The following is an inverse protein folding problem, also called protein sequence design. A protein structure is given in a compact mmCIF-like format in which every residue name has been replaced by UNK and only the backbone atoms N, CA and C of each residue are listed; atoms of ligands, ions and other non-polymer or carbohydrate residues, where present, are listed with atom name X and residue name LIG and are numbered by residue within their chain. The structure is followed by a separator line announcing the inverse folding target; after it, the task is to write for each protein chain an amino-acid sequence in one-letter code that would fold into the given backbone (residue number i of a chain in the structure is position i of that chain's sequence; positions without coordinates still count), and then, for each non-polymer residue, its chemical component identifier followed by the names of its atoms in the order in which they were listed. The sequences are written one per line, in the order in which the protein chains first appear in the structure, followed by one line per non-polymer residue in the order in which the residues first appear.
data_IF_288884031801
#
_entry.id   IF_288884031801
#
_cell.length_a   1.000
_cell.length_b   1.000
_cell.length_c   1.000
_cell.angle_alpha   90.00
_cell.angle_beta   90.00
_cell.angle_gamma   90.00
#
_symmetry.space_group_name_H-M   'P 1'
#
loop_
_entity.id
_entity.type
_entity.pdbx_description
1 polymer ?
#
# COMPACT_ATOMS: atom_id res chain seq x y z
N UNK A 1 56.93 15.82 -19.38
CA UNK A 1 56.39 14.15 -19.03
C UNK A 1 56.05 13.78 -18.17
N UNK A 2 55.17 13.62 -17.55
CA UNK A 2 55.12 13.13 -16.22
C UNK A 2 55.12 11.48 -16.41
N UNK A 3 56.06 11.18 -15.40
CA UNK A 3 56.31 9.72 -15.28
C UNK A 3 55.83 9.20 -14.19
N UNK A 4 54.07 8.76 -14.06
CA UNK A 4 53.66 8.25 -13.66
C UNK A 4 54.07 6.73 -12.89
N UNK A 5 55.29 6.87 -11.58
CA UNK A 5 55.51 5.78 -10.91
C UNK A 5 54.75 4.33 -10.64
N UNK A 6 54.63 3.26 -10.91
CA UNK A 6 53.17 2.53 -10.62
C UNK A 6 52.89 2.79 -9.19
N UNK A 7 53.44 3.28 -8.01
CA UNK A 7 52.82 3.28 -6.52
C UNK A 7 51.62 4.18 -6.71
N UNK A 8 52.10 5.31 -7.56
CA UNK A 8 51.04 6.69 -8.06
C UNK A 8 49.69 6.22 -8.74
N UNK A 9 50.24 5.17 -10.02
CA UNK A 9 48.87 4.66 -10.55
C UNK A 9 48.26 3.35 -9.12
N UNK A 10 48.69 2.42 -8.41
CA UNK A 10 48.01 2.09 -7.55
C UNK A 10 47.41 2.52 -6.55
N UNK A 11 48.02 3.96 -5.86
CA UNK A 11 47.30 5.15 -5.01
C UNK A 11 45.87 5.41 -5.68
N UNK A 12 46.17 6.08 -7.03
CA UNK A 12 44.85 6.59 -7.88
C UNK A 12 43.93 6.09 -8.42
N UNK A 13 44.22 4.34 -8.31
CA UNK A 13 43.24 3.10 -8.65
C UNK A 13 42.33 3.07 -6.78
N UNK A 14 43.08 3.15 -6.24
CA UNK A 14 42.68 2.84 -4.89
C UNK A 14 41.98 4.32 -4.57
N UNK A 15 42.57 5.76 -4.89
CA UNK A 15 41.70 6.85 -4.43
C UNK A 15 40.38 6.93 -5.16
N UNK A 16 40.20 6.10 -6.28
CA UNK A 16 39.24 6.17 -7.34
C UNK A 16 38.23 5.81 -6.79
N UNK A 17 38.63 4.11 -6.28
CA UNK A 17 37.66 3.37 -5.98
C UNK A 17 37.21 3.92 -4.56
N UNK A 18 37.59 4.40 -3.58
CA UNK A 18 37.40 5.17 -2.20
C UNK A 18 35.90 6.08 -2.70
N UNK A 19 36.30 6.54 -3.60
CA UNK A 19 35.45 8.15 -4.16
C UNK A 19 34.15 7.25 -4.97
N UNK A 20 34.62 6.20 -5.92
CA UNK A 20 32.94 5.56 -6.62
C UNK A 20 32.47 5.44 -5.17
N UNK A 21 33.07 4.49 -4.56
CA UNK A 21 32.15 3.55 -2.96
C UNK A 21 31.18 4.63 -2.15
N UNK A 22 32.35 6.07 -2.04
CA UNK A 22 31.77 6.59 -1.30
C UNK A 22 30.75 7.45 -1.86
N UNK A 23 30.36 7.65 -2.56
CA UNK A 23 29.48 8.70 -3.78
C UNK A 23 28.20 7.87 -4.13
N UNK A 24 28.88 6.49 -4.23
CA UNK A 24 27.38 5.41 -4.16
C UNK A 24 26.63 5.08 -2.82
N UNK A 25 27.29 5.15 -1.76
CA UNK A 25 27.04 4.87 -0.76
C UNK A 25 26.07 6.07 -0.32
N UNK A 26 26.63 7.42 -0.34
CA UNK A 26 25.68 8.81 -0.30
C UNK A 26 24.45 8.72 -1.30
N UNK A 27 24.76 8.06 -2.57
CA UNK A 27 23.04 7.99 -2.84
C UNK A 27 22.37 7.13 -2.52
N UNK A 28 22.77 6.00 -2.12
CA UNK A 28 22.12 5.01 -1.07
C UNK A 28 20.94 5.37 0.11
N UNK A 29 22.42 5.88 0.99
CA UNK A 29 21.88 6.66 2.22
C UNK A 29 20.37 7.89 2.21
N UNK A 30 20.47 8.44 0.99
CA UNK A 30 19.37 9.81 0.41
C UNK A 30 18.60 9.56 -0.54
N UNK A 31 18.32 8.12 -0.74
CA UNK A 31 17.46 7.34 -1.78
C UNK A 31 16.06 7.42 -0.91
N UNK A 32 14.98 8.25 -2.02
CA UNK A 32 13.36 8.53 -1.38
C UNK A 32 13.26 7.03 -1.43
N UNK A 33 12.21 6.96 0.00
CA UNK A 33 11.70 5.60 -0.02
C UNK A 33 10.82 5.25 -1.15
N UNK A 34 10.49 3.90 -1.55
CA UNK A 34 9.42 3.08 -2.69
C UNK A 34 8.56 3.13 -2.03
N UNK A 35 7.13 3.70 -2.41
CA UNK A 35 5.80 3.18 -1.55
C UNK A 35 5.24 2.47 -2.89
N UNK A 36 4.39 1.46 -2.76
CA UNK A 36 3.57 0.75 -3.25
C UNK A 36 2.19 0.81 -2.85
N UNK A 37 1.11 1.56 -3.19
CA UNK A 37 0.01 1.03 -3.30
C UNK A 37 -0.92 0.93 -4.08
N UNK A 38 -1.80 -0.10 -3.98
CA UNK A 38 -2.13 -0.61 -5.33
C UNK A 38 -4.32 -1.01 -4.53
N UNK A 39 -5.46 -0.41 -5.13
CA UNK A 39 -6.63 -0.96 -4.64
C UNK A 39 -7.24 -1.43 -5.84
N UNK A 40 -7.76 -2.77 -5.59
CA UNK A 40 -8.29 -3.78 -6.38
C UNK A 40 -9.84 -3.91 -6.47
N UNK A 41 -10.67 -3.66 -7.05
CA UNK A 41 -12.05 -4.02 -6.84
C UNK A 41 -12.16 -5.79 -7.97
N UNK A 42 -12.94 -7.23 -7.19
CA UNK A 42 -12.80 -7.72 -7.89
C UNK A 42 -14.20 -8.75 -7.49
N UNK A 43 -14.59 -9.48 -8.34
CA UNK A 43 -15.54 -10.66 -8.05
C UNK A 43 -15.24 -11.39 -7.26
N UNK A 44 -16.00 -12.24 -6.04
CA UNK A 44 -15.31 -12.93 -5.29
C UNK A 44 -15.93 -14.43 -6.19
N UNK A 45 -15.40 -15.81 -5.71
CA UNK A 45 -15.83 -17.21 -6.02
C UNK A 45 -16.49 -17.76 -5.30
N UNK A 46 -17.10 -18.96 -5.61
CA UNK A 46 -17.99 -19.39 -4.98
C UNK A 46 -17.43 -19.79 -3.55
N UNK A 47 -16.21 -20.29 -3.64
CA UNK A 47 -15.39 -20.64 -2.41
C UNK A 47 -15.77 -19.41 -1.32
N UNK A 48 -14.88 -18.54 -1.52
CA UNK A 48 -14.91 -17.05 -1.16
C UNK A 48 -16.02 -17.03 -0.69
N UNK A 49 -16.88 -16.71 -1.33
CA UNK A 49 -18.55 -16.51 -1.07
C UNK A 49 -19.17 -17.32 0.14
N UNK A 50 -18.83 -19.05 0.27
CA UNK A 50 -19.25 -19.56 0.93
C UNK A 50 -18.35 -19.73 2.74
N UNK A 51 -17.41 -18.80 2.53
CA UNK A 51 -15.92 -19.20 3.16
C UNK A 51 -16.51 -17.73 4.53
N UNK A 52 -16.71 -16.54 3.79
CA UNK A 52 -16.66 -15.46 4.24
C UNK A 52 -18.26 -14.82 4.78
N UNK A 53 -18.88 -15.35 3.94
CA UNK A 53 -20.68 -14.54 3.92
C UNK A 53 -21.27 -15.82 4.96
N UNK A 54 -21.77 -15.31 6.04
CA UNK A 54 -23.00 -16.41 6.97
C UNK A 54 -24.04 -16.73 6.03
N UNK A 55 -24.34 -17.80 6.26
CA UNK A 55 -26.04 -18.59 5.53
C UNK A 55 -27.16 -17.92 5.85
N UNK A 56 -26.76 -17.19 6.90
CA UNK A 56 -28.17 -16.06 7.10
C UNK A 56 -27.90 -15.34 6.33
N UNK A 57 -27.00 -14.82 5.57
CA UNK A 57 -26.98 -13.43 4.55
C UNK A 57 -26.95 -14.08 3.17
N UNK A 58 -26.48 -14.98 3.26
CA UNK A 58 -26.33 -15.60 1.64
C UNK A 58 -27.68 -16.03 1.18
N UNK A 59 -28.43 -16.34 2.47
CA UNK A 59 -30.11 -16.64 1.49
C UNK A 59 -30.90 -15.84 1.59
N UNK A 60 -31.11 -14.54 1.89
CA UNK A 60 -31.62 -12.95 1.46
C UNK A 60 -31.42 -12.99 -0.06
N UNK A 61 -33.01 -12.97 -0.62
CA UNK A 61 -33.17 -12.30 -2.00
C UNK A 61 -32.41 -11.42 -2.78
N UNK A 62 -31.95 -10.36 -1.46
CA UNK A 62 -30.92 -9.09 -2.83
C UNK A 62 -29.58 -9.72 -2.99
N UNK A 63 -28.89 -10.69 -2.24
CA UNK A 63 -27.50 -10.54 -2.38
C UNK A 63 -27.13 -12.04 -3.36
N UNK A 64 -26.90 -11.87 -4.05
CA UNK A 64 -26.22 -12.23 -5.35
C UNK A 64 -24.85 -12.81 -5.24
N UNK A 65 -23.93 -13.91 -5.60
CA UNK A 65 -22.85 -13.44 -5.95
C UNK A 65 -22.53 -12.65 -7.09
N UNK A 66 -23.16 -12.42 -8.27
CA UNK A 66 -22.63 -11.53 -9.01
C UNK A 66 -22.47 -9.95 -8.66
N UNK A 67 -23.78 -10.00 -7.52
CA UNK A 67 -23.53 -8.33 -7.05
C UNK A 67 -22.29 -8.23 -6.12
N UNK A 68 -21.93 -9.12 -5.98
CA UNK A 68 -21.00 -8.44 -4.61
C UNK A 68 -19.30 -8.51 -5.20
N UNK A 69 -18.93 -7.44 -4.87
CA UNK A 69 -17.15 -7.44 -5.20
C UNK A 69 -16.57 -7.32 -4.14
N UNK A 70 -15.00 -7.91 -3.79
CA UNK A 70 -14.37 -7.35 -3.18
C UNK A 70 -13.25 -6.09 -3.72
N UNK A 71 -13.55 -5.13 -2.74
CA UNK A 71 -12.38 -4.10 -2.55
C UNK A 71 -11.27 -4.74 -1.95
N UNK A 72 -9.67 -4.53 -2.22
CA UNK A 72 -8.83 -4.95 -1.26
C UNK A 72 -7.85 -3.81 -1.90
N UNK A 73 -7.08 -3.32 -0.44
CA UNK A 73 -6.12 -2.34 -0.26
C UNK A 73 -5.06 -3.04 -0.17
N UNK A 74 -3.97 -3.06 -0.83
CA UNK A 74 -2.36 -3.56 0.01
C UNK A 74 -1.22 -1.82 -0.47
N UNK A 75 -1.04 -2.11 0.15
CA UNK A 75 0.40 -1.13 0.61
C UNK A 75 1.47 -1.66 1.08
N UNK A 76 2.45 -1.59 0.72
CA UNK A 76 4.00 -1.79 0.59
C UNK A 76 4.76 -0.42 0.88
N UNK A 77 5.92 -1.01 1.95
CA UNK A 77 7.10 0.28 1.74
C UNK A 77 8.10 -0.27 1.53
N UNK A 78 8.73 -0.15 0.72
CA UNK A 78 10.60 -0.34 0.63
C UNK A 78 11.50 0.70 1.35
N UNK A 79 11.73 0.69 2.79
CA UNK A 79 12.68 1.84 3.32
C UNK A 79 13.67 1.96 3.06
N UNK A 80 14.68 3.25 2.83
CA UNK A 80 15.91 3.60 2.88
C UNK A 80 16.39 3.13 3.59
N UNK A 81 17.55 3.83 3.96
CA UNK A 81 18.68 3.64 5.10
C UNK A 81 18.58 4.31 6.13
N UNK A 82 17.73 5.63 5.63
CA UNK A 82 17.36 6.25 7.08
C UNK A 82 15.90 6.51 8.07
N UNK A 83 15.75 5.31 7.50
CA UNK A 83 13.90 5.26 8.05
C UNK A 83 13.95 3.97 8.77
N UNK A 84 13.11 4.20 9.91
CA UNK A 84 12.83 3.18 10.64
C UNK A 84 11.08 3.66 11.43
N UNK A 85 10.89 2.43 12.26
CA UNK A 85 9.42 2.86 12.84
C UNK A 85 8.38 2.86 11.69
N UNK A 86 8.24 2.19 10.29
CA UNK A 86 7.25 2.28 9.28
C UNK A 86 5.92 1.73 9.96
N UNK A 87 5.16 3.18 10.21
CA UNK A 87 3.61 2.07 10.29
C UNK A 87 3.00 2.37 9.05
N UNK A 88 1.79 1.59 8.77
CA UNK A 88 1.03 1.45 7.39
C UNK A 88 -0.46 1.95 7.99
N UNK A 89 -1.60 2.65 7.76
CA UNK A 89 -2.83 3.23 9.12
C UNK A 89 -3.57 2.82 7.55
N UNK A 90 -4.17 1.94 7.38
CA UNK A 90 -5.42 1.86 6.47
C UNK A 90 -6.54 2.29 6.33
N UNK A 91 -7.17 3.44 6.02
CA UNK A 91 -8.63 3.95 6.76
C UNK A 91 -9.57 2.61 7.29
N UNK A 92 -10.48 2.90 7.97
CA UNK A 92 -11.74 2.11 7.85
C UNK A 92 -12.42 2.17 6.19
N UNK A 93 -12.26 0.92 5.98
CA UNK A 93 -13.30 0.52 4.46
C UNK A 93 -14.47 0.20 4.09
N UNK A 94 -14.79 -0.31 6.15
CA UNK A 94 -16.15 -0.35 5.79
C UNK A 94 -17.83 1.11 5.85
N UNK A 95 -16.91 2.06 6.83
CA UNK A 95 -17.67 3.12 6.79
C UNK A 95 -18.21 3.97 5.61
N UNK A 96 -17.19 3.98 4.93
CA UNK A 96 -17.60 4.89 3.08
C UNK A 96 -18.73 3.66 2.50
N UNK A 97 -18.72 3.01 2.47
CA UNK A 97 -19.49 2.00 2.00
C UNK A 97 -21.05 2.01 2.70
N UNK A 98 -20.80 1.88 4.17
CA UNK A 98 -22.41 1.88 4.83
C UNK A 98 -22.86 3.29 5.17
N UNK A 99 -22.08 4.25 4.54
CA UNK A 99 -22.83 5.17 4.53
C UNK A 99 -23.41 6.36 3.31
N UNK A 100 -22.41 5.33 2.03
CA UNK A 100 -22.81 6.83 0.86
C UNK A 100 -24.17 6.69 0.28
N UNK A 101 -24.73 5.71 0.10
CA UNK A 101 -26.36 6.10 -0.06
C UNK A 101 -27.40 5.89 0.80
N UNK A 102 -27.09 4.78 1.94
CA UNK A 102 -27.74 4.62 3.17
C UNK A 102 -28.44 2.85 2.42
N UNK A 103 -28.23 2.14 1.29
CA UNK A 103 -28.60 1.33 1.04
C UNK A 103 -27.50 0.23 0.83
N UNK A 104 -26.91 0.29 0.28
CA UNK A 104 -25.04 -0.19 0.36
C UNK A 104 -25.01 -0.78 1.42
N UNK A 105 -24.66 -2.01 1.72
CA UNK A 105 -23.92 -2.29 3.04
C UNK A 105 -22.48 -3.15 2.55
N UNK A 106 -21.94 -2.97 3.50
CA UNK A 106 -20.40 -3.85 3.87
C UNK A 106 -21.02 -5.15 4.42
N UNK A 107 -20.24 -5.92 3.90
CA UNK A 107 -20.99 -7.78 4.46
C UNK A 107 -19.84 -8.62 5.30
N UNK A 108 -18.46 -8.06 4.80
CA UNK A 108 -17.47 -8.18 5.93
C UNK A 108 -16.32 -7.38 5.62
N UNK A 109 -15.41 -7.25 6.55
CA UNK A 109 -14.14 -6.65 6.37
C UNK A 109 -12.90 -7.44 6.93
N UNK A 110 -11.82 -7.79 6.34
CA UNK A 110 -10.69 -8.26 6.86
C UNK A 110 -9.33 -7.06 7.05
N UNK A 111 -8.47 -7.61 8.08
CA UNK A 111 -7.33 -7.10 8.27
C UNK A 111 -6.17 -8.06 7.80
N UNK A 112 -4.90 -8.03 7.13
CA UNK A 112 -3.74 -8.40 7.03
C UNK A 112 -2.84 -7.99 7.75
N UNK A 113 -1.95 -8.38 8.68
CA UNK A 113 -1.13 -7.66 9.90
C UNK A 113 0.22 -8.15 8.67
N UNK A 114 0.71 -6.78 8.88
CA UNK A 114 1.94 -6.70 7.99
C UNK A 114 3.53 -6.82 8.68
N UNK A 115 4.01 -7.66 8.36
CA UNK A 115 5.45 -7.98 8.94
C UNK A 115 6.02 -7.17 9.03
N UNK A 116 6.78 -7.19 10.35
CA UNK A 116 8.04 -6.09 11.02
C UNK A 116 9.47 -5.38 9.90
N UNK A 117 9.73 -6.18 8.57
CA UNK A 117 10.94 -6.63 8.06
C UNK A 117 10.47 -5.99 6.31
N UNK A 118 9.28 -6.21 6.22
CA UNK A 118 8.71 -5.53 4.81
C UNK A 118 7.17 -4.15 5.58
N UNK A 119 7.61 -3.58 5.74
CA UNK A 119 6.08 -2.73 5.97
C UNK A 119 5.33 -2.56 5.06
N UNK A 120 4.50 -4.24 4.87
CA UNK A 120 3.28 -4.63 4.05
C UNK A 120 1.85 -4.07 4.93
N UNK A 121 1.07 -4.02 4.44
CA UNK A 121 -0.30 -4.45 4.97
C UNK A 121 -1.34 -4.05 4.06
N UNK A 122 -2.55 -4.93 4.41
CA UNK A 122 -2.90 -5.44 3.68
C UNK A 122 -4.82 -5.27 4.20
N UNK A 123 -5.72 -4.58 3.34
CA UNK A 123 -6.84 -4.92 4.13
C UNK A 123 -7.86 -4.67 2.96
N UNK A 124 -9.18 -5.12 3.07
CA UNK A 124 -10.02 -5.51 2.12
C UNK A 124 -11.90 -5.30 3.14
N UNK A 125 -12.75 -5.45 2.18
CA UNK A 125 -14.06 -5.57 2.29
C UNK A 125 -14.78 -6.27 1.55
N UNK A 126 -15.74 -6.56 1.59
CA UNK A 126 -16.71 -7.48 0.61
C UNK A 126 -18.19 -6.65 0.79
N UNK A 127 -18.49 -6.05 -0.21
CA UNK A 127 -20.02 -5.39 -0.17
C UNK A 127 -20.95 -5.42 -1.17
N UNK A 128 -21.79 -5.19 -1.10
CA UNK A 128 -23.31 -5.30 -2.43
C UNK A 128 -22.85 -3.73 -3.52
N UNK A 129 -22.36 -4.37 -4.43
CA UNK A 129 -22.19 -3.80 -5.92
C UNK A 129 -23.09 -3.31 -6.73
N UNK A 130 -24.24 -3.80 -6.14
CA UNK A 130 -25.41 -3.63 -7.19
C UNK A 130 -25.86 -2.02 -7.79
N UNK A 131 -25.40 -1.53 -9.16
CA UNK A 131 -25.68 -0.65 -9.61
C UNK A 131 -24.82 0.76 -9.09
N UNK A 132 -23.59 -0.07 -8.77
CA UNK A 132 -22.69 1.36 -8.36
C UNK A 132 -21.60 1.34 -9.70
N UNK A 133 -20.91 2.54 -10.41
CA UNK A 133 -20.06 2.83 -10.76
C UNK A 133 -18.99 3.08 -10.43
N UNK A 134 -17.98 3.09 -11.46
CA UNK A 134 -16.62 3.15 -10.55
C UNK A 134 -16.62 4.85 -9.70
N UNK A 135 -16.95 5.79 -10.90
CA UNK A 135 -17.13 6.93 -9.84
C UNK A 135 -17.45 7.45 -8.67
N UNK A 136 -19.04 6.35 -8.40
CA UNK A 136 -19.50 6.02 -7.19
C UNK A 136 -18.71 5.22 -6.07
N UNK A 137 -17.51 4.86 -6.63
CA UNK A 137 -16.25 4.31 -5.21
C UNK A 137 -15.25 5.08 -5.19
N UNK A 138 -15.35 5.80 -6.14
CA UNK A 138 -14.00 6.88 -6.07
C UNK A 138 -14.62 7.76 -5.20
N UNK A 139 -16.04 7.93 -5.53
CA UNK A 139 -16.26 9.33 -4.60
C UNK A 139 -16.64 8.93 -3.53
N UNK A 140 -17.01 7.66 -2.77
CA UNK A 140 -16.75 6.84 -1.50
C UNK A 140 -15.82 6.78 -0.67
N UNK A 141 -14.56 7.42 -1.46
CA UNK A 141 -13.39 6.89 -0.82
C UNK A 141 -12.71 8.39 -1.14
N UNK A 142 -13.11 9.24 -1.60
CA UNK A 142 -12.23 10.78 -2.05
C UNK A 142 -11.89 11.34 -0.78
N UNK A 143 -11.94 10.90 0.74
CA UNK A 143 -11.73 12.14 1.78
C UNK A 143 -11.33 10.63 2.80
N UNK A 144 -10.38 9.83 2.18
CA UNK A 144 -10.11 8.56 3.20
C UNK A 144 -8.59 8.33 2.72
N UNK A 145 -7.78 8.74 3.53
CA UNK A 145 -6.27 8.47 2.99
C UNK A 145 -5.87 7.51 3.68
N UNK A 146 -4.92 6.60 2.78
CA UNK A 146 -3.82 5.89 3.25
C UNK A 146 -2.99 6.48 4.25
N UNK A 147 -2.50 6.26 5.45
CA UNK A 147 -1.25 7.20 6.10
C UNK A 147 -0.13 6.12 6.47
N UNK A 148 0.78 6.80 5.79
CA UNK A 148 1.85 6.18 6.24
C UNK A 148 3.07 7.11 6.60
N UNK A 149 3.43 7.10 7.91
CA UNK A 149 4.69 7.40 8.98
C UNK A 149 5.80 6.65 8.83
N UNK A 150 6.61 7.22 9.49
CA UNK A 150 8.19 6.58 9.42
C UNK A 150 9.43 7.58 10.85
N UNK A 151 10.12 7.26 11.22
CA UNK A 151 11.21 7.75 11.69
C UNK A 151 12.20 7.69 10.70
N UNK A 152 13.05 9.89 10.33
CA UNK A 152 14.20 9.88 9.70
C UNK A 152 15.09 10.31 10.29
N UNK A 153 16.05 9.94 11.17
CA UNK A 153 17.11 10.70 11.79
C UNK A 153 16.55 11.67 13.09
N UNK A 154 15.26 10.66 13.54
CA UNK A 154 14.78 11.32 14.47
C UNK A 154 13.58 11.89 14.21
N UNK A 155 13.09 12.46 13.31
CA UNK A 155 12.34 13.60 13.02
C UNK A 155 11.09 12.66 12.56
N UNK A 156 9.89 12.53 12.61
CA UNK A 156 8.60 11.57 12.64
C UNK A 156 8.26 12.29 10.76
N UNK A 157 8.33 11.89 9.99
CA UNK A 157 7.80 11.72 8.57
C UNK A 157 6.25 11.31 8.57
N UNK A 158 5.78 12.40 6.94
CA UNK A 158 4.44 11.55 6.67
C UNK A 158 4.04 11.82 5.60
N UNK A 159 3.72 10.57 4.84
CA UNK A 159 2.89 10.48 3.68
C UNK A 159 1.31 10.19 3.35
N UNK A 160 0.50 10.31 2.60
CA UNK A 160 -0.38 10.42 2.50
C UNK A 160 -1.03 10.07 0.67
N UNK A 161 -1.81 8.93 0.97
CA UNK A 161 -2.07 8.50 -0.41
C UNK A 161 -3.86 8.29 -0.25
N UNK A 162 -4.78 9.26 -1.14
CA UNK A 162 -5.96 9.25 -1.18
C UNK A 162 -6.31 7.76 -2.04
N UNK A 163 -7.38 6.81 -1.42
CA UNK A 163 -8.28 5.87 -1.79
C UNK A 163 -8.28 6.18 -3.33
N UNK A 164 -9.09 7.28 -3.15
CA UNK A 164 -10.30 6.83 -4.53
C UNK A 164 -9.10 7.55 -5.95
N UNK A 165 -7.96 7.43 -5.64
CA UNK A 165 -6.79 8.13 -6.41
C UNK A 165 -6.18 6.39 -7.21
N UNK A 166 -6.06 5.81 -6.02
CA UNK A 166 -6.17 4.32 -6.39
C UNK A 166 -7.20 3.69 -7.18
N UNK A 167 -7.73 4.14 -7.56
CA UNK A 167 -9.38 3.21 -8.14
C UNK A 167 -9.39 3.43 -9.66
N UNK A 168 -9.12 2.54 -10.92
CA UNK A 168 -8.79 2.41 -11.86
C UNK A 168 -9.93 2.00 -12.63
#
# INVERSE_FOLDING_TARGET
MATFTRRKIIFLLLFSSVLIFSTFFMIQVHADPTIHAELTISSINQTEWNESIPESIRNTRSQSLDNIRKLEVSVSVNPNWGMSNIVIDIPDLVFPVDHYDGKIRSIRAGEQDGGQYNASTQGYILFEYSGLTEEDVQTMYQHHPILITWDEGGVEKEYKINLSQLID
#
